data_IF_347274894654
#
_entry.id   IF_347274894654
#
_cell.length_a   1.000
_cell.length_b   1.000
_cell.length_c   1.000
_cell.angle_alpha   90.00
_cell.angle_beta   90.00
_cell.angle_gamma   90.00
#
_symmetry.space_group_name_H-M   'P 1'
#
loop_
_entity.id
_entity.type
_entity.pdbx_description
1 polymer ?
#
# COMPACT_ATOMS: atom_id res chain seq x y z
N UNK A 1 22.73 18.40 -11.12
CA UNK A 1 22.99 17.24 -10.13
C UNK A 1 21.55 16.70 -9.71
N UNK A 2 21.47 15.32 -9.76
CA UNK A 2 20.26 14.69 -10.14
C UNK A 2 20.44 14.36 -8.62
N UNK A 3 18.89 14.58 -7.57
CA UNK A 3 18.62 14.15 -6.77
C UNK A 3 18.22 12.74 -6.74
N UNK A 4 18.35 11.66 -6.05
CA UNK A 4 17.80 10.11 -6.15
C UNK A 4 16.78 11.12 -5.24
N UNK A 5 15.26 10.73 -5.63
CA UNK A 5 14.58 10.61 -4.63
C UNK A 5 13.84 8.87 -4.81
N UNK A 6 13.24 8.44 -3.57
CA UNK A 6 12.79 7.00 -3.76
C UNK A 6 11.56 7.13 -4.76
N UNK A 7 11.22 6.18 -5.91
CA UNK A 7 10.01 6.31 -7.02
C UNK A 7 9.57 5.23 -6.98
N UNK A 8 8.55 4.58 -6.03
CA UNK A 8 7.58 3.75 -6.01
C UNK A 8 6.65 3.93 -7.07
N UNK A 9 6.85 3.86 -8.48
CA UNK A 9 5.85 3.25 -9.63
C UNK A 9 4.77 1.89 -9.16
N UNK A 10 4.07 1.86 -10.23
CA UNK A 10 3.43 1.00 -10.27
C UNK A 10 3.52 -0.25 -10.78
N UNK A 11 3.97 -1.28 -9.39
CA UNK A 11 4.91 -2.21 -9.56
C UNK A 11 4.02 -3.52 -10.20
N UNK A 12 4.27 -4.78 -10.03
CA UNK A 12 3.77 -5.64 -10.48
C UNK A 12 2.59 -6.43 -9.78
N UNK A 13 2.84 -5.81 -8.31
CA UNK A 13 2.65 -6.27 -7.28
C UNK A 13 1.39 -5.73 -7.10
N UNK A 14 1.32 -4.36 -7.17
CA UNK A 14 0.29 -3.30 -6.56
C UNK A 14 -0.61 -3.82 -8.57
N UNK A 15 -0.18 -3.72 -9.34
CA UNK A 15 -1.35 -4.08 -10.42
C UNK A 15 -2.08 -5.82 -10.13
N UNK A 16 -1.78 -6.55 -9.14
CA UNK A 16 -1.96 -8.17 -9.05
C UNK A 16 -2.90 -8.00 -8.37
N UNK A 17 -2.49 -7.10 -6.74
CA UNK A 17 -3.04 -6.74 -5.71
C UNK A 17 -4.73 -5.62 -6.29
N UNK A 18 -4.26 -5.18 -6.75
CA UNK A 18 -5.65 -4.30 -7.50
C UNK A 18 -6.69 -5.24 -8.41
N UNK A 19 -5.94 -5.97 -9.19
CA UNK A 19 -7.09 -6.88 -9.67
C UNK A 19 -7.76 -7.76 -8.97
N UNK A 20 -7.28 -8.49 -7.80
CA UNK A 20 -7.72 -9.04 -6.96
C UNK A 20 -8.62 -8.67 -6.76
N UNK A 21 -8.42 -7.14 -5.80
CA UNK A 21 -8.95 -6.41 -4.71
C UNK A 21 -10.46 -6.13 -6.14
N UNK A 22 -10.69 -5.61 -7.41
CA UNK A 22 -11.18 -5.48 -8.27
C UNK A 22 -12.53 -6.98 -8.47
N UNK A 23 -11.30 -8.29 -8.20
CA UNK A 23 -12.26 -9.45 -8.27
C UNK A 23 -13.48 -9.42 -6.85
N UNK A 24 -12.51 -9.35 -5.98
CA UNK A 24 -13.74 -9.44 -4.60
C UNK A 24 -14.61 -8.28 -4.57
N UNK A 25 -14.10 -7.24 -5.18
CA UNK A 25 -15.72 -5.65 -5.14
C UNK A 25 -15.15 -5.07 -6.19
N UNK A 26 -15.86 -5.00 -7.26
CA UNK A 26 -15.74 -4.15 -8.14
C UNK A 26 -15.22 -2.40 -7.96
N UNK A 27 -13.93 -2.38 -8.23
CA UNK A 27 -13.52 -1.00 -8.41
C UNK A 27 -14.01 0.23 -9.58
N UNK A 28 -14.50 1.38 -8.75
CA UNK A 28 -15.68 2.30 -9.63
C UNK A 28 -15.29 3.59 -9.30
N UNK A 29 -15.93 4.41 -9.64
CA UNK A 29 -16.18 5.72 -9.42
C UNK A 29 -14.82 6.65 -9.12
N UNK A 30 -14.86 7.56 -8.13
CA UNK A 30 -13.78 8.32 -8.12
C UNK A 30 -12.27 7.72 -7.79
N UNK A 31 -11.58 7.69 -8.64
CA UNK A 31 -10.25 7.06 -8.10
C UNK A 31 -9.17 9.11 -8.07
N UNK A 32 -8.21 8.59 -6.82
CA UNK A 32 -7.08 9.55 -6.62
C UNK A 32 -5.98 8.62 -6.17
N UNK A 33 -5.02 9.01 -6.85
CA UNK A 33 -3.28 8.49 -6.94
C UNK A 33 -3.02 9.35 -6.37
N UNK A 34 -1.86 9.37 -5.67
CA UNK A 34 -0.83 10.01 -4.56
C UNK A 34 0.60 10.30 -5.48
N UNK A 35 0.53 11.38 -6.14
CA UNK A 35 1.40 12.18 -7.22
C UNK A 35 1.38 11.15 -8.51
N UNK A 36 1.58 11.33 -9.49
CA UNK A 36 1.52 10.64 -10.74
C UNK A 36 2.74 9.68 -11.14
N UNK A 37 1.97 8.30 -11.28
CA UNK A 37 2.80 7.20 -11.28
C UNK A 37 3.04 7.01 -12.91
N UNK A 38 4.12 5.95 -12.63
CA UNK A 38 4.89 5.33 -13.87
C UNK A 38 4.39 3.70 -13.55
N UNK A 39 3.99 3.46 -14.75
CA UNK A 39 4.02 1.25 -14.85
C UNK A 39 5.27 1.39 -15.05
N UNK A 40 6.20 0.62 -14.08
CA UNK A 40 7.10 0.35 -14.15
C UNK A 40 7.54 -1.40 -14.05
N UNK A 41 6.66 -1.94 -14.83
CA UNK A 41 6.50 -3.26 -15.39
C UNK A 41 6.49 -3.39 -16.77
N UNK A 42 7.60 -4.33 -17.53
CA UNK A 42 7.84 -4.99 -18.68
C UNK A 42 6.14 -5.28 -19.65
N UNK A 43 6.48 -5.14 -20.81
CA UNK A 43 4.97 -5.48 -21.58
C UNK A 43 4.39 -6.67 -21.45
N UNK A 44 5.93 -7.65 -21.37
CA UNK A 44 5.56 -9.62 -20.99
C UNK A 44 4.81 -9.77 -20.19
N UNK A 45 5.12 -9.17 -18.92
CA UNK A 45 4.88 -9.45 -17.38
C UNK A 45 3.12 -8.97 -17.27
N UNK A 46 3.33 -7.67 -18.08
CA UNK A 46 2.02 -6.60 -18.27
C UNK A 46 0.82 -7.39 -19.04
N UNK A 47 0.95 -8.31 -20.40
CA UNK A 47 -0.02 -9.31 -20.75
C UNK A 47 0.25 -10.88 -19.84
N UNK A 48 0.72 -10.93 -19.41
CA UNK A 48 0.73 -11.96 -18.19
C UNK A 48 -0.03 -11.66 -17.41
N UNK A 49 -0.22 -10.70 -16.86
CA UNK A 49 -1.08 -10.11 -15.58
C UNK A 49 -2.78 -9.55 -16.06
N UNK A 50 -2.74 -8.98 -17.17
CA UNK A 50 -4.05 -8.29 -17.84
C UNK A 50 -4.23 -8.33 -19.25
N UNK A 51 -3.59 -9.28 -19.66
CA UNK A 51 -3.79 -9.70 -20.95
C UNK A 51 -3.71 -8.92 -22.19
N UNK A 52 -3.59 -8.76 -23.26
CA UNK A 52 -2.89 -8.05 -24.57
C UNK A 52 -3.56 -6.79 -24.89
N UNK A 53 -4.76 -7.23 -24.70
CA UNK A 53 -6.00 -6.48 -24.62
C UNK A 53 -6.32 -5.29 -23.56
N UNK A 54 -6.01 -5.44 -22.52
CA UNK A 54 -5.44 -4.36 -21.42
C UNK A 54 -4.17 -3.64 -22.30
N UNK A 55 -3.34 -4.25 -22.61
CA UNK A 55 -2.07 -3.54 -22.98
C UNK A 55 -2.29 -2.99 -23.82
N UNK A 56 -2.69 -3.13 -25.62
CA UNK A 56 -2.99 -2.65 -26.17
C UNK A 56 -3.75 -0.91 -25.78
N UNK A 57 -4.37 -0.66 -25.17
CA UNK A 57 -4.94 0.56 -24.44
C UNK A 57 -3.80 1.44 -24.10
N UNK A 58 -2.89 1.48 -23.43
CA UNK A 58 -2.37 1.64 -22.32
C UNK A 58 -1.01 2.76 -23.57
N UNK A 59 -1.28 3.73 -22.87
CA UNK A 59 -0.24 5.25 -23.34
C UNK A 59 0.80 4.71 -22.98
N UNK A 60 1.86 6.23 -23.58
CA UNK A 60 3.18 6.11 -22.97
C UNK A 60 3.30 6.78 -21.84
N UNK A 61 4.06 6.74 -21.03
CA UNK A 61 4.48 7.71 -20.00
C UNK A 61 5.08 9.16 -20.60
N UNK A 62 4.39 9.89 -20.49
CA UNK A 62 5.65 11.31 -21.08
C UNK A 62 5.38 12.30 -20.37
N UNK A 63 4.50 11.70 -18.51
CA UNK A 63 4.45 12.93 -17.83
C UNK A 63 5.33 12.96 -16.48
N UNK A 64 5.69 11.84 -16.35
CA UNK A 64 6.62 11.89 -15.70
C UNK A 64 7.91 11.56 -15.51
N UNK A 65 9.05 11.54 -14.60
CA UNK A 65 10.32 12.10 -15.16
C UNK A 65 10.71 10.65 -15.46
N UNK A 66 10.02 9.75 -14.52
CA UNK A 66 10.43 7.74 -14.91
C UNK A 66 9.62 7.49 -16.26
N UNK A 67 9.01 8.05 -16.94
CA UNK A 67 8.34 7.86 -18.34
C UNK A 67 9.84 7.09 -19.23
N UNK A 68 10.63 8.09 -18.97
CA UNK A 68 11.60 7.63 -19.99
C UNK A 68 11.64 5.63 -20.19
N UNK A 69 11.67 5.44 -21.47
CA UNK A 69 11.86 3.86 -22.11
C UNK A 69 10.61 3.43 -22.13
N UNK A 70 9.90 3.81 -23.06
CA UNK A 70 8.50 2.72 -23.30
C UNK A 70 7.76 2.11 -21.92
N UNK A 71 7.64 2.80 -20.89
CA UNK A 71 6.70 2.73 -19.91
C UNK A 71 5.52 3.51 -20.13
N UNK A 72 4.82 2.75 -19.59
CA UNK A 72 3.25 3.47 -19.19
C UNK A 72 2.81 4.06 -18.60
N UNK A 73 1.73 5.14 -18.83
CA UNK A 73 1.15 5.99 -17.62
C UNK A 73 0.13 5.00 -17.00
N UNK A 74 0.32 5.73 -15.60
CA UNK A 74 -0.72 5.47 -14.74
C UNK A 74 -2.52 5.15 -14.92
N UNK A 75 -2.67 6.17 -15.55
CA UNK A 75 -3.85 6.58 -15.70
C UNK A 75 -4.42 5.44 -17.20
N UNK A 76 -3.75 5.38 -17.86
CA UNK A 76 -3.73 4.56 -19.00
C UNK A 76 -3.90 3.19 -18.36
N UNK A 77 -3.26 3.02 -17.70
CA UNK A 77 -3.82 1.33 -16.86
C UNK A 77 -4.98 1.23 -15.99
N UNK A 78 -5.31 1.86 -14.97
CA UNK A 78 -6.03 2.36 -14.39
C UNK A 78 -7.13 2.62 -15.14
N UNK A 79 -7.52 2.91 -15.79
CA UNK A 79 -8.48 3.61 -16.64
C UNK A 79 -8.91 2.12 -17.33
N UNK A 80 -8.00 1.75 -18.44
CA UNK A 80 -8.13 0.19 -18.94
C UNK A 80 -8.25 -0.83 -17.92
N UNK A 81 -8.20 -1.34 -17.07
CA UNK A 81 -8.67 -2.15 -15.68
C UNK A 81 -10.04 -2.27 -15.62
N UNK A 82 -9.85 -0.32 -15.17
CA UNK A 82 -11.32 -0.23 -14.14
C UNK A 82 -12.32 0.46 -14.73
N UNK A 83 -13.52 1.00 -14.30
CA UNK A 83 -14.36 2.05 -14.53
C UNK A 83 -14.34 3.19 -13.46
N UNK A 84 -12.96 4.25 -13.55
CA UNK A 84 -13.04 5.21 -13.08
C UNK A 84 -12.85 6.04 -13.79
N UNK A 85 -12.68 7.22 -12.97
CA UNK A 85 -12.25 8.78 -13.18
C UNK A 85 -11.51 8.82 -12.37
N UNK A 86 -10.09 9.04 -12.86
CA UNK A 86 -8.48 9.00 -12.66
C UNK A 86 -8.06 10.15 -11.99
N UNK A 87 -7.76 10.52 -10.97
CA UNK A 87 -6.97 12.15 -10.77
C UNK A 87 -5.90 11.37 -10.27
N UNK A 88 -4.92 12.47 -10.02
CA UNK A 88 -4.06 12.61 -9.55
C UNK A 88 -4.08 13.80 -7.94
N UNK A 89 -2.98 13.19 -7.03
CA UNK A 89 -3.06 14.83 -5.98
C UNK A 89 -1.63 15.09 -5.59
N UNK A 90 -0.89 15.92 -5.63
CA UNK A 90 0.31 16.53 -5.15
C UNK A 90 0.56 17.93 -4.32
N UNK A 91 1.51 17.90 -3.58
CA UNK A 91 1.68 18.90 -2.98
C UNK A 91 1.97 20.49 -4.14
N UNK A 92 2.68 19.83 -5.26
CA UNK A 92 3.05 20.65 -6.17
C UNK A 92 1.95 20.58 -7.57
N UNK A 93 2.64 21.83 -8.32
CA UNK A 93 2.00 21.03 -9.84
C UNK A 93 3.13 20.02 -10.50
N UNK A 94 4.11 19.98 -9.74
CA UNK A 94 4.87 18.68 -10.09
C UNK A 94 4.27 17.36 -10.94
N UNK A 95 4.98 16.97 -12.64
CA UNK A 95 3.74 16.00 -12.88
C UNK A 95 2.81 15.66 -13.64
N UNK A 96 2.55 17.11 -13.59
CA UNK A 96 0.98 17.49 -14.14
C UNK A 96 -0.14 16.87 -13.45
N UNK A 97 0.22 16.94 -11.60
CA UNK A 97 -0.88 16.60 -11.41
C UNK A 97 -2.48 17.53 -10.92
N UNK A 98 -3.30 16.76 -11.50
CA UNK A 98 -4.41 17.25 -11.24
C UNK A 98 -5.10 18.12 -10.16
N UNK A 99 -4.78 17.70 -8.87
CA UNK A 99 -4.64 18.69 -7.81
C UNK A 99 -3.48 19.09 -7.20
N UNK A 100 -3.31 20.37 -6.50
CA UNK A 100 -2.64 20.56 -5.96
C UNK A 100 -2.78 20.84 -4.18
N UNK A 101 -1.96 19.65 -3.74
CA UNK A 101 -2.57 19.85 -2.22
C UNK A 101 -1.61 19.23 -1.31
N UNK A 102 -0.77 20.20 -0.33
CA UNK A 102 -0.72 19.61 0.83
C UNK A 102 -1.37 18.75 1.61
N UNK A 103 -0.81 17.31 1.26
CA UNK A 103 -1.69 16.22 2.28
C UNK A 103 -1.00 16.26 3.75
N UNK A 104 -0.01 16.90 4.12
CA UNK A 104 0.87 17.09 5.56
C UNK A 104 0.04 18.06 6.27
N UNK A 105 -0.85 18.68 5.11
CA UNK A 105 -2.07 19.54 5.78
C UNK A 105 -3.59 19.30 5.92
N UNK A 106 -3.90 20.16 6.56
CA UNK A 106 -5.69 19.95 6.79
C UNK A 106 -6.26 19.79 5.27
N UNK A 107 -7.16 19.13 4.98
CA UNK A 107 -7.63 18.97 3.38
C UNK A 107 -8.85 20.16 3.28
N UNK A 108 -9.39 20.86 2.28
CA UNK A 108 -10.41 21.64 2.70
C UNK A 108 -11.64 20.51 2.61
N UNK A 109 -12.61 21.09 3.49
CA UNK A 109 -13.71 20.43 2.73
C UNK A 109 -13.93 20.24 2.48
N UNK A 110 -14.53 20.77 1.08
CA UNK A 110 -15.21 20.11 -0.70
C UNK A 110 -14.79 18.87 -0.70
N UNK A 111 -13.14 18.35 -0.19
CA UNK A 111 -12.41 16.70 -0.62
C UNK A 111 -13.12 15.73 0.22
N UNK A 112 -13.67 16.29 1.14
CA UNK A 112 -14.06 15.85 2.06
C UNK A 112 -14.81 14.08 1.77
N UNK A 113 -14.41 13.16 2.07
CA UNK A 113 -15.42 12.08 1.39
C UNK A 113 -16.41 12.72 -0.08
N UNK A 114 -14.48 12.30 -0.98
CA UNK A 114 -15.24 12.76 -2.35
C UNK A 114 -14.22 11.68 -3.46
N UNK A 115 -13.88 10.45 -2.56
CA UNK A 115 -12.99 9.59 -3.68
C UNK A 115 -13.62 8.39 -3.32
N UNK A 116 -13.95 6.96 -4.17
CA UNK A 116 -14.30 6.06 -4.24
C UNK A 116 -12.49 4.97 -3.66
N UNK A 117 -11.85 5.25 -4.07
CA UNK A 117 -10.33 4.55 -4.34
C UNK A 117 -9.58 5.15 -4.36
N UNK A 118 -8.65 5.26 -3.50
CA UNK A 118 -6.88 5.81 -3.11
C UNK A 118 -6.03 5.14 -3.44
N UNK A 119 -4.85 5.82 -4.04
CA UNK A 119 -3.69 4.58 -3.95
C UNK A 119 -2.58 5.74 -3.47
N UNK A 120 -1.59 5.35 -2.81
CA UNK A 120 -0.50 6.47 -1.84
C UNK A 120 1.04 6.08 -2.62
N UNK A 121 1.30 4.73 -3.49
CA UNK A 121 2.53 4.57 -3.96
C UNK A 121 3.56 5.18 -3.51
N UNK A 122 4.14 4.85 -2.45
CA UNK A 122 5.64 5.46 -1.75
C UNK A 122 5.38 6.91 -1.70
N UNK A 123 4.24 7.26 -0.90
CA UNK A 123 4.46 8.88 -0.64
C UNK A 123 4.13 9.16 0.83
N UNK A 124 4.59 7.94 1.73
CA UNK A 124 3.89 8.06 3.30
C UNK A 124 5.86 7.93 3.66
N UNK A 125 6.84 7.53 3.15
CA UNK A 125 8.43 7.47 2.92
C UNK A 125 8.59 8.79 2.89
N UNK A 126 8.20 9.47 2.26
CA UNK A 126 8.90 11.05 1.26
C UNK A 126 8.03 12.17 2.09
N UNK A 127 7.46 12.15 3.72
CA UNK A 127 6.86 12.95 4.11
C UNK A 127 7.25 12.95 4.98
N UNK A 128 7.16 14.26 5.78
CA UNK A 128 7.64 14.75 7.31
C UNK A 128 6.95 13.90 8.52
N UNK A 129 5.30 14.32 7.96
CA UNK A 129 3.85 13.93 8.79
C UNK A 129 3.29 12.23 7.90
N UNK A 130 3.47 11.49 8.21
CA UNK A 130 2.81 10.11 7.57
C UNK A 130 1.84 10.19 8.56
N UNK A 131 1.61 10.57 9.30
CA UNK A 131 0.55 10.23 10.24
C UNK A 131 -0.82 11.32 9.78
N UNK A 132 -0.13 12.67 9.63
CA UNK A 132 -0.99 13.34 8.29
C UNK A 132 -2.30 13.06 7.47
N UNK A 133 -0.79 12.77 6.35
CA UNK A 133 -1.12 12.16 5.56
C UNK A 133 -2.53 11.01 5.62
N UNK A 134 -2.48 9.82 6.78
CA UNK A 134 -3.09 8.62 6.38
C UNK A 134 -4.62 9.15 7.32
N UNK A 135 -4.78 10.24 7.83
CA UNK A 135 -6.09 10.57 8.31
C UNK A 135 -6.31 11.54 7.04
N UNK A 136 -5.78 12.16 6.49
CA UNK A 136 -6.18 12.98 5.25
C UNK A 136 -6.67 12.26 4.42
N UNK A 137 -5.74 10.69 3.84
CA UNK A 137 -6.23 9.65 3.09
C UNK A 137 -7.89 9.68 3.55
N UNK A 138 -7.57 9.23 5.04
CA UNK A 138 -9.36 8.78 5.15
C UNK A 138 -10.13 9.71 5.65
N UNK A 139 -10.19 11.16 5.42
CA UNK A 139 -10.92 11.89 4.72
C UNK A 139 -11.10 12.14 4.24
N UNK A 140 -10.40 11.58 2.89
CA UNK A 140 -10.85 11.96 1.66
C UNK A 140 -11.66 10.81 0.82
N UNK A 141 -11.78 10.09 1.78
CA UNK A 141 -12.28 8.50 1.12
C UNK A 141 -13.98 9.07 1.58
N UNK A 142 -14.63 8.29 0.64
CA UNK A 142 -16.03 7.98 0.77
C UNK A 142 -16.59 7.22 1.97
N UNK A 143 -17.83 7.18 2.52
CA UNK A 143 -17.70 5.57 3.15
C UNK A 143 -18.36 4.59 1.87
N UNK A 144 -17.52 3.39 2.57
CA UNK A 144 -17.60 2.33 1.62
C UNK A 144 -16.11 2.47 0.71
N UNK A 145 -15.80 3.89 0.45
CA UNK A 145 -13.94 3.59 -0.04
C UNK A 145 -13.16 3.24 0.13
N UNK A 146 -12.61 2.53 -0.05
CA UNK A 146 -10.93 1.91 -0.42
C UNK A 146 -10.37 2.76 -0.56
N UNK A 147 -8.44 2.21 0.01
CA UNK A 147 -7.42 2.16 -0.11
C UNK A 147 -6.40 1.29 -0.44
N UNK A 148 -5.38 1.71 -1.19
CA UNK A 148 -4.48 0.60 -1.44
C UNK A 148 -3.25 1.60 -1.19
N UNK A 149 -2.13 1.05 0.10
CA UNK A 149 -0.94 1.50 0.32
C UNK A 149 -0.30 0.89 -0.50
N UNK A 150 1.09 1.10 -0.67
CA UNK A 150 2.03 0.36 -1.32
C UNK A 150 3.46 1.78 -0.16
N UNK A 151 4.48 1.03 0.48
CA UNK A 151 4.79 2.33 1.31
C UNK A 151 6.24 1.41 1.88
N UNK A 152 7.21 1.67 1.58
CA UNK A 152 8.73 1.37 1.88
C UNK A 152 8.49 0.93 3.62
N UNK A 153 8.86 -0.43 3.71
CA UNK A 153 8.82 -0.75 4.90
C UNK A 153 10.20 -1.40 5.83
N UNK A 154 11.33 -0.59 5.24
CA UNK A 154 12.43 -0.76 5.50
C UNK A 154 13.48 0.11 4.93
N UNK A 155 14.51 0.42 5.03
CA UNK A 155 15.58 0.94 4.56
C UNK A 155 15.81 1.06 3.60
N UNK A 156 15.68 2.11 2.51
CA UNK A 156 15.65 2.73 1.26
C UNK A 156 16.10 4.03 1.00
N UNK A 157 16.80 4.15 0.38
CA UNK A 157 17.80 4.98 -0.22
C UNK A 157 17.02 6.58 -0.18
N UNK A 158 17.83 7.23 0.96
CA UNK A 158 16.76 8.75 0.95
C UNK A 158 15.40 8.85 1.49
N UNK A 159 14.50 7.76 2.11
CA UNK A 159 13.25 7.62 2.66
C UNK A 159 13.72 8.82 3.97
N UNK A 160 12.48 9.76 4.18
CA UNK A 160 12.59 10.12 5.38
C UNK A 160 11.71 9.23 6.54
N UNK A 161 11.22 8.42 6.34
CA UNK A 161 10.76 7.64 7.25
C UNK A 161 10.24 5.88 6.42
N UNK A 162 10.25 4.63 7.50
CA UNK A 162 9.53 3.72 6.76
C UNK A 162 8.56 3.17 7.75
N UNK A 163 7.41 3.02 6.99
CA UNK A 163 6.18 2.72 7.98
C UNK A 163 6.11 1.10 8.12
N UNK A 164 5.48 0.44 9.70
CA UNK A 164 5.32 -0.63 10.20
C UNK A 164 3.89 -0.95 9.97
N UNK A 165 3.80 -2.46 9.58
CA UNK A 165 2.74 -3.43 9.57
C UNK A 165 1.12 -2.61 10.53
N UNK A 166 2.17 -2.87 11.88
CA UNK A 166 1.24 -2.27 13.21
C UNK A 166 0.47 -0.83 12.85
N UNK A 167 1.42 0.52 12.42
CA UNK A 167 0.49 1.49 11.97
C UNK A 167 -0.36 1.51 11.51
N UNK A 168 -0.77 0.99 10.55
CA UNK A 168 -1.83 0.75 9.42
C UNK A 168 -2.84 0.18 10.34
N UNK A 169 -2.70 -1.31 11.23
CA UNK A 169 -3.56 -2.14 11.23
C UNK A 169 -3.83 -1.35 12.97
N UNK A 170 -3.70 -0.66 13.42
CA UNK A 170 -4.20 0.16 14.85
C UNK A 170 -4.98 1.23 14.38
N UNK A 171 -4.53 2.42 13.47
CA UNK A 171 -5.18 3.47 12.75
C UNK A 171 -6.42 3.03 12.61
N UNK A 172 -6.18 2.08 11.49
CA UNK A 172 -7.90 1.38 10.84
C UNK A 172 -8.44 0.82 11.97
N UNK A 173 -7.90 -0.48 12.57
CA UNK A 173 -8.95 -0.55 13.78
C UNK A 173 -9.74 0.63 14.88
N UNK A 174 -8.55 1.49 15.50
CA UNK A 174 -8.91 2.54 16.40
C UNK A 174 -9.73 3.65 15.32
N UNK A 175 -10.09 3.43 14.53
CA UNK A 175 -11.01 4.34 13.40
C UNK A 175 -11.88 3.84 13.03
N UNK A 176 -12.29 2.08 13.22
CA UNK A 176 -13.50 1.74 13.10
C UNK A 176 -13.76 1.64 11.54
N UNK A 177 -13.04 1.26 10.92
CA UNK A 177 -12.71 0.93 9.29
C UNK A 177 -13.66 -0.76 9.32
N UNK A 178 -14.38 -0.83 7.67
CA UNK A 178 -14.38 -2.07 7.82
C UNK A 178 -13.65 -3.25 8.02
N UNK A 179 -12.70 -3.25 6.90
CA UNK A 179 -11.53 -4.16 7.22
C UNK A 179 -10.47 -3.65 6.56
N UNK A 180 -9.39 -3.96 7.34
CA UNK A 180 -7.82 -3.95 6.48
C UNK A 180 -7.21 -5.30 6.71
N UNK A 181 -6.57 -5.33 5.59
CA UNK A 181 -5.26 -6.45 5.18
C UNK A 181 -4.03 -5.57 5.19
N UNK A 182 -3.10 -5.99 5.76
CA UNK A 182 -1.93 -5.67 5.73
C UNK A 182 -0.41 -6.56 5.44
N UNK A 183 -0.11 -6.84 4.40
CA UNK A 183 0.91 -7.57 4.01
C UNK A 183 2.35 -7.45 3.76
N UNK A 184 3.39 -7.82 4.23
CA UNK A 184 4.51 -7.53 4.09
C UNK A 184 5.42 -8.32 2.67
N UNK A 185 5.84 -7.56 2.10
CA UNK A 185 6.04 -7.78 0.72
C UNK A 185 7.65 -7.71 0.72
N UNK A 186 8.87 -9.08 0.55
CA UNK A 186 9.78 -9.20 1.04
C UNK A 186 10.92 -9.19 -0.52
N UNK A 187 11.22 -8.65 -1.31
CA UNK A 187 12.34 -8.90 -2.56
C UNK A 187 13.77 -8.90 -1.54
N UNK A 188 13.62 -10.57 -1.93
CA UNK A 188 15.20 -11.03 -1.41
C UNK A 188 16.16 -11.41 -2.65
N UNK A 189 16.13 -11.10 -3.72
CA UNK A 189 16.52 -11.16 -4.80
C UNK A 189 16.68 -9.57 -5.53
N UNK A 190 17.66 -9.42 -6.58
CA UNK A 190 17.29 -8.65 -7.60
C UNK A 190 15.98 -9.24 -8.53
N UNK A 191 15.25 -8.27 -9.56
CA UNK A 191 14.53 -8.93 -10.11
C UNK A 191 14.97 -8.56 -11.92
N UNK A 192 14.32 -8.37 -13.10
CA UNK A 192 14.66 -8.44 -14.10
C UNK A 192 14.58 -6.71 -14.28
N UNK A 193 14.28 -5.65 -13.39
CA UNK A 193 14.39 -4.65 -13.04
C UNK A 193 14.21 -4.19 -11.82
N UNK A 194 14.67 -2.87 -10.98
CA UNK A 194 14.34 -2.74 -10.18
C UNK A 194 13.07 -2.11 -9.48
N UNK A 195 12.01 -2.51 -10.73
CA UNK A 195 10.46 -2.34 -10.48
C UNK A 195 9.71 -3.63 -11.08
N UNK A 196 10.20 -4.57 -11.53
CA UNK A 196 9.86 -5.73 -11.74
C UNK A 196 10.78 -6.71 -11.39
N UNK A 197 10.38 -7.57 -10.13
CA UNK A 197 11.40 -8.46 -8.86
C UNK A 197 9.93 -9.33 -8.48
N UNK A 198 10.36 -10.48 -8.48
CA UNK A 198 9.66 -11.30 -7.36
C UNK A 198 9.17 -11.30 -5.66
N UNK A 199 8.48 -11.06 -5.12
CA UNK A 199 8.77 -11.01 -4.01
C UNK A 199 7.87 -11.94 -3.00
N UNK A 200 8.28 -12.47 -1.45
CA UNK A 200 7.96 -13.21 -0.94
C UNK A 200 6.73 -12.34 0.13
N UNK A 201 5.54 -13.19 0.00
CA UNK A 201 4.27 -12.14 0.39
C UNK A 201 3.66 -13.00 1.94
N UNK A 202 3.76 -12.16 3.03
CA UNK A 202 3.64 -12.19 4.14
C UNK A 202 1.94 -11.76 4.91
N UNK A 203 0.67 -11.98 5.39
CA UNK A 203 -0.15 -11.45 6.37
C UNK A 203 0.39 -11.38 7.32
N UNK A 204 0.26 -10.26 7.68
CA UNK A 204 0.61 -9.83 9.32
C UNK A 204 -0.77 -9.58 10.39
N UNK A 205 -0.32 -10.04 11.14
CA UNK A 205 -1.21 -10.16 12.50
C UNK A 205 -0.95 -9.20 13.62
N UNK A 206 -1.59 -8.88 14.54
CA UNK A 206 -1.05 -8.19 15.76
C UNK A 206 -1.09 -9.50 16.77
N UNK A 207 -1.55 -10.60 16.51
CA UNK A 207 -1.61 -11.46 17.88
C UNK A 207 -0.54 -12.43 17.30
N UNK A 208 0.21 -12.45 18.47
CA UNK A 208 1.86 -13.53 18.32
C UNK A 208 2.05 -14.15 20.05
N UNK A 209 2.60 -15.14 19.59
CA UNK A 209 3.11 -15.69 20.55
C UNK A 209 4.78 -15.39 21.41
N UNK A 210 4.55 -14.68 22.57
CA UNK A 210 5.84 -14.03 23.03
C UNK A 210 6.96 -15.04 23.68
N UNK A 211 8.10 -15.35 22.65
CA UNK A 211 9.14 -15.76 23.37
C UNK A 211 10.02 -15.31 24.37
N UNK A 212 9.76 -16.23 25.76
CA UNK A 212 10.72 -16.01 26.18
C UNK A 212 12.02 -15.32 26.35
N UNK A 213 12.53 -16.19 25.45
CA UNK A 213 14.21 -16.24 24.78
C UNK A 213 13.88 -15.53 23.56
N UNK A 214 13.30 -14.61 23.80
CA UNK A 214 13.82 -13.77 22.11
C UNK A 214 15.17 -13.26 21.50
N UNK A 215 16.28 -13.73 20.79
CA UNK A 215 16.44 -12.45 20.30
C UNK A 215 16.26 -11.48 19.48
N UNK A 216 16.41 -10.52 20.31
CA UNK A 216 15.96 -9.17 19.59
C UNK A 216 17.04 -9.03 17.95
N UNK A 217 18.46 -9.40 18.32
CA UNK A 217 19.65 -9.17 17.17
C UNK A 217 19.28 -10.02 16.53
N UNK A 218 18.77 -11.50 16.38
CA UNK A 218 18.65 -12.32 15.40
C UNK A 218 16.87 -12.27 14.54
N UNK A 219 15.93 -11.78 15.49
CA UNK A 219 15.07 -11.39 15.02
C UNK A 219 15.11 -10.25 13.70
N UNK A 220 15.61 -9.08 14.85
CA UNK A 220 15.33 -7.86 13.83
C UNK A 220 16.31 -8.06 12.48
N UNK A 221 17.19 -9.35 11.94
CA UNK A 221 18.11 -9.55 11.09
C UNK A 221 17.54 -10.57 9.87
N UNK A 222 16.26 -11.31 10.70
CA UNK A 222 15.85 -12.71 10.03
C UNK A 222 15.12 -12.64 9.16
N UNK A 223 15.08 -11.50 8.01
CA UNK A 223 14.57 -11.65 6.72
C UNK A 223 15.37 -10.29 5.92
N UNK A 224 16.55 -11.04 4.93
CA UNK A 224 17.33 -10.25 4.55
C UNK A 224 16.62 -9.07 3.15
N UNK A 225 17.11 -8.01 2.38
CA UNK A 225 16.41 -7.49 1.32
C UNK A 225 15.74 -6.53 1.63
N UNK A 226 14.56 -6.16 0.54
CA UNK A 226 14.20 -4.56 0.38
C UNK A 226 12.75 -4.82 0.31
N UNK A 227 12.07 -4.30 1.73
CA UNK A 227 10.52 -4.88 2.17
C UNK A 227 9.83 -3.76 2.23
N UNK A 228 8.28 -3.84 1.23
CA UNK A 228 7.38 -2.70 1.23
C UNK A 228 6.08 -3.76 2.06
N UNK A 229 5.11 -2.41 2.38
CA UNK A 229 4.05 -2.89 3.01
C UNK A 229 2.90 -2.52 1.82
N UNK A 230 2.35 -3.45 1.75
CA UNK A 230 1.20 -3.42 0.92
C UNK A 230 -0.28 -3.66 1.98
N UNK A 231 -0.87 -2.77 1.90
CA UNK A 231 -2.65 -2.46 2.62
C UNK A 231 -3.93 -2.13 2.06
N UNK A 232 -4.22 -2.85 2.43
CA UNK A 232 -5.89 -2.18 1.85
C UNK A 232 -6.88 -2.29 2.92
N UNK A 233 -7.33 -1.06 3.18
CA UNK A 233 -8.44 -0.65 3.84
C UNK A 233 -9.74 0.00 3.53
N UNK A 234 -10.81 -0.49 4.20
CA UNK A 234 -12.16 -0.34 3.60
C UNK A 234 -13.00 0.80 5.11
N UNK A 235 -13.40 1.75 4.55
CA UNK A 235 -13.80 2.71 5.01
C UNK A 235 -15.18 2.50 5.35
N UNK A 236 -16.00 2.82 6.53
CA UNK A 236 -17.15 1.87 6.35
C UNK A 236 -18.32 3.32 7.03
N UNK A 237 -19.29 3.39 7.49
CA UNK A 237 -20.59 4.46 7.51
C UNK A 237 -20.09 4.86 8.89
N UNK A 238 -19.71 4.06 10.21
CA UNK A 238 -18.94 4.50 11.31
C UNK A 238 -17.63 4.71 11.27
N UNK A 239 -16.83 4.79 10.33
CA UNK A 239 -15.60 5.18 10.70
C UNK A 239 -15.38 6.47 10.87
N UNK A 240 -14.32 6.77 11.56
CA UNK A 240 -13.56 8.14 11.79
C UNK A 240 -12.34 8.19 11.53
N UNK A 241 -11.58 9.46 11.32
CA UNK A 241 -10.14 9.50 11.30
C UNK A 241 -9.54 10.12 11.70
N UNK A 242 -9.98 10.63 13.01
CA UNK A 242 -8.96 11.68 14.43
C UNK A 242 -8.78 10.51 14.92
N UNK A 243 -9.06 9.19 15.61
CA UNK A 243 -8.62 8.78 16.56
C UNK A 243 -6.99 8.28 16.71
N UNK A 244 -6.27 8.57 17.16
CA UNK A 244 -4.47 8.19 17.53
C UNK A 244 -4.83 7.15 18.20
N UNK A 245 -3.83 6.01 17.81
CA UNK A 245 -3.96 4.51 18.28
C UNK A 245 -2.37 5.00 19.06
N UNK A 246 -2.67 4.00 20.27
CA UNK A 246 -1.78 4.05 21.01
C UNK A 246 -1.04 2.17 19.97
N UNK A 247 0.47 2.46 20.05
CA UNK A 247 1.22 1.16 20.25
C UNK A 247 0.64 0.01 21.11
N UNK A 248 0.59 -1.23 20.23
CA UNK A 248 0.23 -2.48 21.38
C UNK A 248 0.73 -2.54 22.45
N UNK A 249 1.98 -1.45 22.55
CA UNK A 249 2.95 -2.12 23.79
C UNK A 249 2.97 -1.13 24.92
N UNK A 250 2.00 0.02 24.85
CA UNK A 250 1.91 0.69 25.77
C UNK A 250 0.03 1.01 25.99
N UNK A 251 -0.44 -0.01 25.14
CA UNK A 251 -1.79 0.19 25.69
C UNK A 251 -2.18 -0.05 27.37
N UNK A 252 -3.58 0.31 27.40
CA UNK A 252 -3.76 1.00 28.89
C UNK A 252 -5.14 1.06 28.99
N UNK A 253 -5.45 1.36 30.27
CA UNK A 253 -7.31 1.76 30.38
C UNK A 253 -7.85 2.56 29.59
N UNK A 254 -6.99 3.13 29.32
CA UNK A 254 -8.08 4.69 29.05
C UNK A 254 -7.49 4.39 27.24
N UNK A 255 -6.20 3.41 26.60
CA UNK A 255 -6.40 3.40 25.18
C UNK A 255 -7.48 2.90 24.25
N UNK A 256 -8.05 3.42 23.06
CA UNK A 256 -8.50 2.81 22.56
C UNK A 256 -8.09 1.05 22.61
N UNK A 257 -9.07 0.04 22.25
CA UNK A 257 -8.86 -1.32 22.64
C UNK A 257 -8.36 -1.66 20.95
N UNK A 258 -7.92 -1.03 20.29
CA UNK A 258 -7.76 -1.36 18.94
C UNK A 258 -7.50 -3.23 18.32
N UNK A 259 -6.63 -3.88 19.26
CA UNK A 259 -6.31 -5.14 19.22
C UNK A 259 -7.89 -5.75 19.06
N UNK A 260 -8.23 -5.73 20.24
CA UNK A 260 -9.61 -6.30 20.02
C UNK A 260 -10.76 -5.92 18.86
N UNK A 261 -10.86 -4.57 18.61
CA UNK A 261 -11.39 -4.13 17.59
C UNK A 261 -10.67 -5.00 15.94
N UNK A 262 -9.76 -4.52 15.76
CA UNK A 262 -8.96 -5.66 14.58
C UNK A 262 -9.35 -7.09 14.32
N UNK A 263 -9.96 -8.07 15.74
CA UNK A 263 -10.30 -9.17 15.19
C UNK A 263 -10.98 -9.75 14.50
N UNK A 264 -12.14 -8.43 13.86
CA UNK A 264 -13.25 -8.60 12.69
C UNK A 264 -13.05 -8.67 11.78
N UNK A 265 -11.43 -8.12 11.02
CA UNK A 265 -10.86 -8.57 10.01
C UNK A 265 -10.49 -9.88 9.58
N UNK A 266 -10.14 -10.84 10.75
CA UNK A 266 -9.80 -11.95 10.61
C UNK A 266 -11.31 -12.97 9.70
N UNK A 267 -12.45 -12.17 10.38
CA UNK A 267 -13.84 -12.71 9.71
C UNK A 267 -13.88 -12.33 8.43
N UNK A 268 -13.47 -10.76 8.03
CA UNK A 268 -13.62 -10.52 6.85
C UNK A 268 -13.71 -11.74 5.31
N UNK A 269 -14.78 -11.41 4.61
CA UNK A 269 -14.88 -12.42 3.23
C UNK A 269 -13.88 -11.83 2.43
N UNK A 270 -13.24 -10.93 2.51
CA UNK A 270 -11.99 -10.57 1.75
C UNK A 270 -11.05 -11.49 1.60
N UNK A 271 -10.48 -12.02 0.43
CA UNK A 271 -10.13 -13.48 0.14
C UNK A 271 -7.99 -13.06 0.84
N UNK A 272 -7.28 -13.34 1.19
CA UNK A 272 -6.00 -13.10 1.00
C UNK A 272 -4.92 -13.03 -0.17
N UNK A 273 -3.84 -12.05 -0.41
CA UNK A 273 -3.68 -12.34 -1.56
C UNK A 273 -2.23 -13.23 -1.67
N UNK A 274 -2.66 -14.42 -1.80
CA UNK A 274 -2.04 -15.83 -1.87
C UNK A 274 -1.62 -16.13 -3.22
N UNK A 275 0.12 -17.06 -3.47
CA UNK A 275 0.15 -18.09 -4.41
C UNK A 275 1.05 -19.03 -4.33
N UNK A 276 1.55 -19.84 -5.04
CA UNK A 276 2.33 -20.69 -4.46
C UNK A 276 3.27 -20.67 -3.49
N UNK A 277 3.40 -21.82 -2.73
CA UNK A 277 4.31 -21.84 -1.48
C UNK A 277 5.63 -22.32 -2.09
N UNK A 278 6.54 -22.17 -1.51
CA UNK A 278 7.95 -22.73 -1.43
C UNK A 278 8.31 -23.38 -0.05
N UNK A 279 8.94 -24.42 0.10
CA UNK A 279 9.28 -25.67 0.71
C UNK A 279 9.64 -25.07 2.25
N UNK A 280 10.74 -23.75 2.43
CA UNK A 280 11.23 -23.00 3.48
C UNK A 280 11.22 -21.66 3.59
N UNK A 281 10.80 -20.76 4.01
CA UNK A 281 10.84 -19.55 4.63
C UNK A 281 11.11 -19.40 5.89
N UNK A 282 12.31 -18.21 6.28
CA UNK A 282 12.39 -18.10 7.28
C UNK A 282 10.76 -16.52 7.36
N UNK A 283 10.52 -17.00 8.87
CA UNK A 283 9.44 -15.61 9.22
C UNK A 283 9.79 -14.25 9.17
N UNK A 284 9.10 -13.26 8.94
CA UNK A 284 10.10 -11.85 9.12
C UNK A 284 9.86 -11.89 10.73
N UNK A 285 11.09 -11.25 11.81
CA UNK A 285 11.47 -11.07 12.95
C UNK A 285 11.30 -12.19 13.98
N UNK A 286 11.25 -13.68 13.26
CA UNK A 286 11.22 -15.06 13.79
C UNK A 286 10.11 -14.80 14.72
N UNK A 287 8.54 -14.57 14.04
CA UNK A 287 7.43 -14.03 14.88
C UNK A 287 6.84 -14.88 13.89
N UNK A 288 5.37 -15.43 14.74
CA UNK A 288 3.98 -15.57 14.42
C UNK A 288 3.09 -14.60 14.17
N UNK A 289 3.68 -13.15 14.06
CA UNK A 289 2.94 -12.11 13.35
C UNK A 289 2.48 -12.19 12.16
N UNK A 290 3.45 -13.24 11.12
CA UNK A 290 3.36 -12.77 9.63
C UNK A 290 3.23 -14.69 9.36
N UNK A 291 2.18 -14.30 8.83
CA UNK A 291 1.88 -16.01 8.35
C UNK A 291 2.54 -16.08 6.92
N UNK A 292 3.45 -16.85 5.94
CA UNK A 292 3.86 -16.76 4.93
C UNK A 292 2.44 -17.04 3.99
N UNK A 293 2.32 -16.39 3.37
CA UNK A 293 1.05 -16.69 1.88
C UNK A 293 1.75 -17.26 0.11
N UNK A 294 3.17 -17.22 0.08
CA UNK A 294 3.64 -17.64 -0.79
C UNK A 294 4.95 -16.76 -1.56
N UNK A 295 5.26 -17.34 -2.50
CA UNK A 295 7.03 -16.49 -3.57
C UNK A 295 5.94 -16.53 -4.65
N UNK A 296 6.76 -15.29 -5.45
CA UNK A 296 6.42 -15.03 -6.69
C UNK A 296 5.64 -14.09 -7.18
N UNK A 297 5.29 -13.57 -5.93
CA UNK A 297 4.08 -12.38 -6.30
C UNK A 297 4.31 -11.42 -6.80
#
# INVERSE_FOLDING_TARGET
MVLLILIVGITKQVIKALIAEHSFRPISGNWLSFGSQTVNVDKSTLINICGQSCVDKLSLDTSTRHGAGSRYSDSSLIESLFSVSYKTVDKSAYESSNLVLDLSRPIPPELESSYDFLYTGGCLDNVFSPADVLINSSRLLNSNGRVLHYESASRLLGAFTFVTAEWFLSYYAANNFLDCKVYLLCQTKPGLSRFDYDVHIFNYSHEFTRSKNLDYFRSGCSLPGIQYLLVVAEKGPSSTCDVIPDQLQYLDSNSVDWPNIAKKYSYSKRPLLETSRTAQIELPFLSDHYTYLGSCF
#
